data_IF_807413647493
#
_entry.id   IF_807413647493
#
_cell.length_a   1.000
_cell.length_b   1.000
_cell.length_c   1.000
_cell.angle_alpha   90.00
_cell.angle_beta   90.00
_cell.angle_gamma   90.00
#
_symmetry.space_group_name_H-M   'P 1'
#
loop_
_entity.id
_entity.type
_entity.pdbx_description
1 polymer ?
#
# COMPACT_ATOMS: atom_id res chain seq x y z
N UNK A 1 17.08 -11.72 -27.18
CA UNK A 1 16.28 -10.22 -27.86
C UNK A 1 14.94 -10.93 -27.54
N UNK A 2 14.11 -10.49 -27.07
CA UNK A 2 13.72 -10.12 -25.60
C UNK A 2 13.00 -10.69 -24.79
N UNK A 3 12.55 -9.90 -23.75
CA UNK A 3 12.38 -10.87 -22.29
C UNK A 3 10.85 -11.32 -22.31
N UNK A 4 10.73 -12.32 -22.45
CA UNK A 4 9.68 -12.88 -21.88
C UNK A 4 9.44 -12.92 -20.31
N UNK A 5 8.38 -12.41 -19.58
CA UNK A 5 7.96 -12.52 -18.50
C UNK A 5 7.34 -11.39 -17.43
N UNK A 6 5.82 -11.25 -17.37
CA UNK A 6 4.81 -10.55 -16.55
C UNK A 6 4.23 -9.55 -17.36
N UNK A 7 4.02 -9.69 -18.72
CA UNK A 7 2.70 -8.03 -18.94
C UNK A 7 1.68 -8.10 -19.22
N UNK A 8 1.15 -9.35 -18.97
CA UNK A 8 -0.48 -9.35 -19.38
C UNK A 8 -1.28 -9.04 -17.61
N UNK A 9 -0.78 -9.75 -16.38
CA UNK A 9 -0.98 -9.63 -15.53
C UNK A 9 -1.02 -7.93 -14.89
N UNK A 10 -0.12 -7.28 -15.06
CA UNK A 10 0.33 -5.87 -14.47
C UNK A 10 -0.34 -4.93 -15.48
N UNK A 11 -0.31 -5.42 -17.12
CA UNK A 11 -1.48 -4.61 -17.77
C UNK A 11 -3.00 -4.18 -17.46
N UNK A 12 -3.36 -5.96 -16.99
CA UNK A 12 -5.18 -6.04 -16.27
C UNK A 12 -5.00 -5.14 -14.99
N UNK A 13 -4.22 -5.42 -14.15
CA UNK A 13 -4.15 -4.59 -12.54
C UNK A 13 -4.43 -2.94 -13.42
N UNK A 14 -3.36 -2.63 -14.03
CA UNK A 14 -3.11 -1.08 -14.41
C UNK A 14 -4.26 -0.78 -15.17
N UNK A 15 -4.91 -1.70 -15.94
CA UNK A 15 -6.10 -1.30 -16.80
C UNK A 15 -7.15 -0.96 -15.66
N UNK A 16 -7.11 -2.13 -14.85
CA UNK A 16 -8.26 -2.34 -13.81
C UNK A 16 -8.58 -0.67 -13.03
N UNK A 17 -6.91 -0.35 -12.17
CA UNK A 17 -6.57 0.71 -11.64
C UNK A 17 -7.41 2.05 -12.38
N UNK A 18 -7.18 1.98 -13.65
CA UNK A 18 -7.47 3.64 -14.24
C UNK A 18 -8.94 3.22 -14.50
N UNK A 19 -9.68 2.47 -14.50
CA UNK A 19 -11.26 2.21 -14.45
C UNK A 19 -11.66 2.72 -13.27
N UNK A 20 -10.92 1.90 -12.08
CA UNK A 20 -11.80 2.22 -10.95
C UNK A 20 -11.15 3.74 -10.53
N UNK A 21 -10.23 4.58 -10.34
CA UNK A 21 -9.72 5.71 -10.61
C UNK A 21 -10.85 6.81 -11.29
N UNK A 22 -11.53 6.37 -12.57
CA UNK A 22 -12.61 6.84 -13.34
C UNK A 22 -14.00 6.36 -12.96
N UNK A 23 -13.95 5.41 -12.00
CA UNK A 23 -15.52 5.07 -11.45
C UNK A 23 -15.41 6.40 -10.01
N UNK A 24 -14.69 6.83 -9.49
CA UNK A 24 -14.89 7.64 -8.24
C UNK A 24 -14.19 7.19 -6.92
N UNK A 25 -13.33 5.92 -7.39
CA UNK A 25 -12.40 5.36 -6.14
C UNK A 25 -11.70 6.34 -5.08
N UNK A 26 -11.82 6.60 -4.37
CA UNK A 26 -10.27 7.60 -3.54
C UNK A 26 -8.88 6.84 -3.29
N UNK A 27 -8.87 6.12 -2.87
CA UNK A 27 -8.51 4.88 -2.38
C UNK A 27 -7.66 3.37 -2.93
N UNK A 28 -6.51 3.07 -3.07
CA UNK A 28 -6.11 1.87 -3.62
C UNK A 28 -5.42 1.15 -2.49
N UNK A 29 -5.98 0.18 -1.75
CA UNK A 29 -5.20 -0.75 -0.91
C UNK A 29 -3.91 -2.02 -2.03
N UNK A 30 -2.69 -1.75 -1.87
CA UNK A 30 -1.99 -2.67 -2.38
C UNK A 30 -1.02 -3.26 -1.65
N UNK A 31 -0.90 -4.70 -1.93
CA UNK A 31 -0.04 -5.57 -1.34
C UNK A 31 1.54 -6.19 -1.99
N UNK A 32 1.23 -5.35 -3.14
CA UNK A 32 2.48 -5.60 -4.31
C UNK A 32 4.01 -4.07 -4.14
N UNK A 33 5.06 -3.98 -3.81
CA UNK A 33 5.80 -3.15 -4.53
C UNK A 33 5.61 -2.61 -5.77
N UNK A 34 5.94 -3.70 -6.21
CA UNK A 34 6.20 -3.58 -7.91
C UNK A 34 5.09 -3.00 -8.52
N UNK A 35 3.98 -3.57 -8.24
CA UNK A 35 2.62 -3.08 -8.04
C UNK A 35 2.23 -1.73 -7.66
N UNK A 36 2.94 -1.10 -6.95
CA UNK A 36 2.25 -0.12 -6.43
C UNK A 36 3.68 1.18 -7.01
N UNK A 37 4.01 0.65 -7.82
CA UNK A 37 5.60 1.49 -8.69
C UNK A 37 4.79 1.83 -9.69
N UNK A 38 4.39 0.79 -10.29
CA UNK A 38 3.23 0.91 -11.73
C UNK A 38 1.70 1.56 -11.63
N UNK A 39 1.19 1.19 -10.31
CA UNK A 39 0.21 2.26 -9.82
C UNK A 39 0.12 3.85 -9.71
N UNK A 40 1.51 4.01 -9.20
CA UNK A 40 1.87 5.01 -9.48
C UNK A 40 2.11 5.85 -10.73
N UNK A 41 2.63 5.08 -11.68
CA UNK A 41 2.78 5.77 -13.21
C UNK A 41 1.78 5.83 -13.48
N UNK A 42 0.53 4.99 -13.52
CA UNK A 42 -0.67 5.00 -14.34
C UNK A 42 -1.79 5.34 -14.01
N UNK A 43 -1.87 5.85 -12.36
CA UNK A 43 -2.95 6.57 -11.78
C UNK A 43 -2.31 7.78 -10.49
N UNK A 44 -1.64 8.64 -10.99
CA UNK A 44 -0.53 8.81 -10.39
C UNK A 44 -0.98 9.99 -8.95
N UNK A 45 -2.51 10.48 -8.96
CA UNK A 45 -3.79 11.24 -8.30
C UNK A 45 -3.89 10.05 -7.60
N UNK A 46 -3.94 9.16 -7.44
CA UNK A 46 -4.71 7.74 -6.74
C UNK A 46 -3.85 7.92 -5.61
N UNK A 47 -4.93 7.79 -4.28
CA UNK A 47 -3.98 7.61 -3.08
C UNK A 47 -3.84 5.96 -2.95
N UNK A 48 -2.68 5.75 -2.34
CA UNK A 48 -2.26 4.41 -2.50
C UNK A 48 -2.19 4.13 -0.71
N UNK A 49 -2.83 2.79 -0.32
CA UNK A 49 -2.64 2.49 1.01
C UNK A 49 -1.69 1.23 1.17
N UNK A 50 -0.82 1.10 1.74
CA UNK A 50 0.24 -0.13 2.13
C UNK A 50 -1.00 -0.88 2.59
N UNK A 51 -0.89 -2.35 2.10
CA UNK A 51 -1.88 -3.10 2.46
C UNK A 51 -0.79 -4.09 3.41
N UNK A 52 -1.72 -4.61 5.03
CA UNK A 52 -0.95 -5.20 6.02
C UNK A 52 -0.04 -6.44 5.50
N UNK A 53 0.00 -6.88 4.24
CA UNK A 53 0.06 -7.89 3.51
C UNK A 53 2.15 -7.47 3.72
N UNK A 54 2.02 -6.18 3.32
CA UNK A 54 3.75 -5.65 3.27
C UNK A 54 4.19 -5.89 3.98
N UNK A 55 3.89 -5.88 5.59
CA UNK A 55 4.52 -6.52 6.89
C UNK A 55 5.38 -5.53 6.97
N UNK A 56 4.81 -4.23 6.93
CA UNK A 56 5.67 -2.99 7.56
C UNK A 56 5.44 -3.17 9.34
N UNK A 57 5.73 -3.73 9.95
CA UNK A 57 5.97 -4.41 11.38
C UNK A 57 6.55 -3.21 12.33
N UNK A 58 7.24 -2.26 12.19
CA UNK A 58 8.04 -1.36 12.65
C UNK A 58 8.21 -0.01 12.60
N UNK A 59 8.24 1.01 13.87
CA UNK A 59 8.32 2.40 13.06
C UNK A 59 9.45 2.67 12.13
N UNK A 60 10.40 2.65 11.59
CA UNK A 60 11.53 2.66 10.54
C UNK A 60 10.45 2.09 9.12
N UNK A 61 9.93 1.22 9.35
CA UNK A 61 9.05 0.29 8.25
C UNK A 61 7.98 0.65 7.50
N UNK A 62 7.35 1.69 8.55
CA UNK A 62 6.31 2.73 8.64
C UNK A 62 6.68 3.76 7.83
N UNK A 63 7.80 4.36 8.64
CA UNK A 63 8.05 5.60 8.02
C UNK A 63 8.72 5.27 6.52
N UNK A 64 9.63 4.37 6.23
CA UNK A 64 9.63 3.76 4.85
C UNK A 64 8.81 3.62 3.61
N UNK A 65 7.46 3.30 4.29
CA UNK A 65 6.11 3.46 4.01
C UNK A 65 5.55 4.93 3.26
N UNK A 66 5.65 5.55 4.48
CA UNK A 66 5.14 7.17 4.09
C UNK A 66 6.34 7.80 3.23
N UNK A 67 8.05 7.61 3.18
CA UNK A 67 8.58 7.72 2.10
C UNK A 67 8.34 7.35 0.50
N UNK A 68 7.92 6.03 0.40
CA UNK A 68 7.35 5.80 -1.03
C UNK A 68 6.35 6.03 -1.81
N UNK A 69 5.46 6.92 -0.24
CA UNK A 69 4.41 7.58 -0.57
C UNK A 69 3.07 7.14 -0.55
N UNK A 70 3.04 6.27 0.68
CA UNK A 70 1.78 5.40 0.64
C UNK A 70 1.30 6.44 1.36
N UNK A 71 0.16 6.59 1.44
CA UNK A 71 -1.03 8.02 1.92
C UNK A 71 -1.28 6.76 3.52
N UNK A 72 -1.47 5.68 3.79
CA UNK A 72 -1.72 5.35 5.13
C UNK A 72 -1.22 3.89 5.09
N UNK A 73 -0.57 3.27 6.01
CA UNK A 73 -0.12 2.00 6.49
C UNK A 73 -0.99 0.73 7.03
N UNK A 74 -1.75 0.04 6.73
CA UNK A 74 -2.67 -1.18 7.32
C UNK A 74 -1.03 -1.69 8.23
N UNK A 75 -1.26 -1.87 9.56
CA UNK A 75 -0.53 -2.88 10.22
C UNK A 75 -0.87 -4.28 10.00
N UNK A 76 0.23 -5.10 10.14
CA UNK A 76 -0.18 -6.69 10.02
C UNK A 76 -0.79 -6.92 11.32
N UNK A 77 -1.14 -7.88 11.39
CA UNK A 77 -2.90 -8.40 12.23
C UNK A 77 -1.84 -9.10 13.48
N UNK A 78 -0.76 -9.85 12.81
CA UNK A 78 0.22 -10.29 14.47
C UNK A 78 0.68 -9.32 15.09
N UNK A 79 0.23 -8.04 15.04
CA UNK A 79 0.84 -7.05 15.87
C UNK A 79 0.29 -7.08 17.37
N UNK A 80 1.14 -6.61 18.65
CA UNK A 80 0.07 -6.32 20.00
C UNK A 80 -0.47 -4.96 19.90
N UNK A 81 -0.79 -4.94 20.56
CA UNK A 81 -1.81 -3.22 21.11
C UNK A 81 -0.35 -2.41 21.51
N UNK A 82 0.41 -2.92 22.32
CA UNK A 82 1.69 -2.24 22.66
C UNK A 82 2.77 -1.98 21.27
N UNK A 83 3.27 -2.46 20.72
CA UNK A 83 3.50 -2.22 19.60
C UNK A 83 3.18 -1.55 18.74
N UNK A 84 1.67 -1.46 18.28
CA UNK A 84 0.78 -0.61 17.35
C UNK A 84 1.02 0.54 18.52
N UNK A 85 0.73 1.05 19.83
CA UNK A 85 0.40 2.16 20.32
C UNK A 85 2.18 2.60 20.14
N UNK A 86 3.01 1.91 20.13
CA UNK A 86 4.36 2.67 20.21
C UNK A 86 4.72 3.51 18.91
N UNK A 87 4.25 2.59 17.49
CA UNK A 87 4.10 3.44 16.49
C UNK A 87 3.33 4.55 16.22
N UNK A 88 2.26 4.43 16.14
CA UNK A 88 0.88 5.51 16.94
C UNK A 88 1.78 6.75 16.71
N UNK A 89 2.24 6.61 18.04
CA UNK A 89 2.59 7.77 18.78
C UNK A 89 4.18 8.20 18.52
N UNK A 90 4.87 7.66 17.67
CA UNK A 90 6.01 7.95 17.25
C UNK A 90 6.22 8.28 15.25
N UNK A 91 5.06 7.85 14.97
CA UNK A 91 5.29 8.75 13.39
C UNK A 91 4.04 9.59 13.11
N UNK A 92 3.84 10.13 11.93
CA UNK A 92 3.39 11.04 11.40
C UNK A 92 2.07 10.39 10.39
N UNK A 93 2.70 9.45 9.90
CA UNK A 93 1.97 8.46 8.93
C UNK A 93 0.07 8.00 9.36
N UNK A 94 -0.52 7.75 8.11
CA UNK A 94 -1.59 7.39 8.90
C UNK A 94 -1.41 5.90 9.28
N UNK A 95 -1.91 5.32 10.11
CA UNK A 95 -2.43 3.54 10.06
C UNK A 95 -3.88 3.44 10.19
N UNK A 96 -3.57 1.91 10.14
CA UNK A 96 -5.09 1.58 10.15
C UNK A 96 -4.50 0.23 10.34
N UNK A 97 -5.45 -0.29 11.60
CA UNK A 97 -5.77 -1.74 11.97
C UNK A 97 -6.95 -2.25 11.80
N UNK A 98 -6.77 -3.47 11.92
CA UNK A 98 -7.81 -4.65 12.13
C UNK A 98 -8.65 -5.01 13.39
N UNK A 99 -9.77 -4.70 13.67
CA UNK A 99 -9.57 -5.40 15.00
C UNK A 99 -10.74 -6.70 14.54
N UNK A 100 -10.37 -7.81 15.59
CA UNK A 100 -11.14 -9.55 15.01
C UNK A 100 -12.38 -9.05 16.53
N UNK A 101 -13.36 -9.39 16.11
CA UNK A 101 -14.43 -9.85 17.50
C UNK A 101 -14.62 -11.33 18.05
#
# INVERSE_FOLDING_TARGET
>A
MGTLLWDGEIQAAADLAVRAEEAGVSAMVVHDLGLASVLRAVVPGMALHAGERLGFHSLPGVEAAAQMGFSRVRLPLEMSLREIAFIAAHTAAELEVAVLS
#
